data_IF_937250339640
#
_entry.id   IF_937250339640
#
_cell.length_a   1.000
_cell.length_b   1.000
_cell.length_c   1.000
_cell.angle_alpha   90.00
_cell.angle_beta   90.00
_cell.angle_gamma   90.00
#
_symmetry.space_group_name_H-M   'P 1'
#
loop_
_entity.id
_entity.type
_entity.pdbx_description
1 polymer ?
#
# COMPACT_ATOMS: atom_id res chain seq x y z
N UNK A 1 1.75 9.56 7.71
CA UNK A 1 1.71 8.79 7.00
C UNK A 1 2.76 7.89 7.00
N UNK A 2 2.05 6.16 6.66
CA UNK A 2 3.02 5.00 6.27
C UNK A 2 2.97 4.70 4.98
N UNK A 3 4.23 4.29 4.55
CA UNK A 3 4.89 3.67 3.31
C UNK A 3 5.34 2.95 3.54
N UNK A 4 4.92 1.62 2.83
CA UNK A 4 6.08 0.34 2.97
C UNK A 4 6.21 -0.12 1.88
N UNK A 5 7.32 -0.35 1.28
CA UNK A 5 7.92 -0.53 -0.08
C UNK A 5 8.20 -1.92 -0.10
N UNK A 6 7.74 -2.84 -1.43
CA UNK A 6 8.12 -4.21 -1.56
C UNK A 6 8.37 -3.82 -2.53
N UNK A 7 9.53 -4.93 -3.17
CA UNK A 7 10.73 -4.72 -3.95
C UNK A 7 10.55 -6.71 -4.46
N UNK A 8 9.56 -7.24 -4.76
CA UNK A 8 9.77 -8.75 -4.88
C UNK A 8 9.40 -8.89 -6.11
N UNK A 9 10.33 -9.89 -6.99
CA UNK A 9 9.82 -10.27 -8.39
C UNK A 9 8.69 -10.49 -8.92
N UNK A 10 7.73 -11.12 -7.71
CA UNK A 10 6.20 -11.44 -7.87
C UNK A 10 5.39 -10.51 -7.21
N UNK A 11 3.86 -10.40 -7.87
CA UNK A 11 3.29 -9.60 -7.58
C UNK A 11 2.79 -9.86 -6.19
N UNK A 12 2.55 -8.43 -5.63
CA UNK A 12 2.31 -8.32 -3.42
C UNK A 12 1.29 -8.83 -3.47
N UNK A 13 0.47 -9.69 -2.34
CA UNK A 13 -0.45 -10.48 -2.09
C UNK A 13 -1.34 -9.07 -0.73
N UNK A 14 -2.26 -9.95 -0.51
CA UNK A 14 -3.21 -8.83 0.75
C UNK A 14 -2.28 -9.13 1.90
N UNK A 15 -1.39 -9.58 2.38
CA UNK A 15 -0.65 -9.82 3.67
C UNK A 15 0.14 -8.53 3.95
N UNK A 16 0.83 -7.82 2.81
CA UNK A 16 1.43 -6.44 2.95
C UNK A 16 -0.20 -5.68 3.02
N UNK A 17 -1.08 -5.63 2.50
CA UNK A 17 -2.26 -4.96 2.72
C UNK A 17 -2.43 -4.59 4.23
N UNK A 18 -2.58 -5.76 4.76
CA UNK A 18 -2.79 -6.28 5.62
C UNK A 18 -1.69 -5.66 7.14
N UNK A 19 -0.78 -6.28 6.79
CA UNK A 19 -0.24 -5.49 7.58
C UNK A 19 0.63 -4.08 7.23
N UNK A 20 0.27 -3.46 6.74
CA UNK A 20 0.12 -1.47 6.20
C UNK A 20 -0.79 -1.32 6.97
N UNK A 21 -2.07 -1.99 6.98
CA UNK A 21 -3.43 -1.38 7.43
C UNK A 21 -3.20 -1.23 8.89
N UNK A 22 -3.02 -2.33 9.29
CA UNK A 22 -2.72 -2.80 10.46
C UNK A 22 -1.63 -1.63 11.60
N UNK A 23 -0.54 -1.38 11.09
CA UNK A 23 0.58 -0.49 11.28
C UNK A 23 -0.09 1.16 11.51
N UNK A 24 -0.97 1.43 10.10
CA UNK A 24 -1.77 2.34 10.49
C UNK A 24 -2.51 3.26 11.65
N UNK A 25 -3.69 1.91 11.70
CA UNK A 25 -4.49 1.46 12.97
C UNK A 25 -3.56 2.47 14.61
N UNK A 26 -2.52 1.56 14.60
CA UNK A 26 -1.63 1.64 15.52
C UNK A 26 -1.07 2.75 15.46
N UNK A 27 -0.48 3.42 14.62
CA UNK A 27 -0.04 4.36 15.04
C UNK A 27 -0.59 6.02 14.30
N UNK A 28 -2.14 5.32 14.45
CA UNK A 28 -2.57 6.74 13.68
C UNK A 28 -2.94 7.30 12.64
N UNK A 29 -2.29 6.73 11.92
CA UNK A 29 -1.74 7.51 10.77
C UNK A 29 -3.01 7.56 9.41
N UNK A 30 -3.28 9.00 9.02
CA UNK A 30 -4.19 9.26 8.48
C UNK A 30 -3.63 8.78 6.57
N UNK A 31 -2.81 8.58 6.33
CA UNK A 31 -2.65 7.81 5.35
C UNK A 31 -1.78 6.87 5.15
N UNK A 32 -2.20 5.75 4.64
CA UNK A 32 -1.45 4.60 4.45
C UNK A 32 -0.99 3.69 3.09
N UNK A 33 0.24 3.48 2.64
CA UNK A 33 0.40 3.31 0.85
C UNK A 33 1.47 2.14 1.38
N UNK A 34 1.24 1.06 0.31
CA UNK A 34 2.18 -0.12 -0.21
C UNK A 34 2.80 0.48 -1.29
N UNK A 35 4.39 0.47 -1.79
CA UNK A 35 4.45 0.65 -3.23
C UNK A 35 5.40 -0.85 -3.47
N UNK A 36 5.01 -1.40 -4.49
CA UNK A 36 5.26 -2.76 -5.26
C UNK A 36 5.85 -2.56 -6.71
N UNK A 37 7.05 -2.91 -7.31
CA UNK A 37 7.61 -2.97 -8.28
C UNK A 37 6.80 -3.87 -9.07
N UNK A 38 6.50 -5.03 -8.94
CA UNK A 38 5.84 -5.66 -9.76
C UNK A 38 4.33 -5.78 -9.58
N UNK A 39 3.70 -4.69 -9.14
CA UNK A 39 2.51 -4.53 -8.99
C UNK A 39 1.59 -5.76 -7.89
N UNK A 40 0.13 -5.78 -7.56
CA UNK A 40 -0.59 -6.33 -6.94
C UNK A 40 -1.55 -7.61 -7.18
N UNK A 41 -1.61 -8.30 -6.56
CA UNK A 41 -3.01 -9.38 -6.82
C UNK A 41 -3.82 -8.93 -6.50
N UNK A 42 -5.07 -9.36 -6.99
CA UNK A 42 -6.52 -9.46 -7.39
C UNK A 42 -6.92 -9.33 -5.61
N UNK A 43 -6.60 -9.90 -4.64
CA UNK A 43 -7.16 -9.72 -3.11
C UNK A 43 -6.57 -8.80 -2.73
N UNK A 44 -5.30 -8.36 -2.99
CA UNK A 44 -4.55 -7.11 -2.37
C UNK A 44 -5.31 -5.77 -2.82
N UNK A 45 -5.45 -5.58 -4.15
CA UNK A 45 -6.57 -4.67 -4.25
C UNK A 45 -8.19 -4.80 -3.90
N UNK A 46 -8.36 -6.04 -3.65
CA UNK A 46 -10.01 -5.69 -2.60
C UNK A 46 -9.92 -5.43 -1.41
N UNK A 47 -9.39 -5.75 -0.81
CA UNK A 47 -8.81 -5.52 0.79
C UNK A 47 -8.20 -4.50 0.76
N UNK A 48 -7.52 -3.60 -0.39
CA UNK A 48 -6.83 -2.26 -0.33
C UNK A 48 -8.18 -1.23 -0.22
N UNK A 49 -9.22 -1.37 -0.67
CA UNK A 49 -10.34 -0.53 -1.00
C UNK A 49 -10.68 -1.00 0.39
N UNK A 50 -11.42 -1.41 1.16
CA UNK A 50 -11.87 -2.17 2.39
C UNK A 50 -11.02 -1.37 3.65
N UNK A 51 -9.66 -0.97 3.21
CA UNK A 51 -8.90 -0.61 4.62
C UNK A 51 -8.28 0.65 4.29
N UNK A 52 -8.71 1.10 2.97
CA UNK A 52 -8.21 2.47 2.56
C UNK A 52 -6.64 2.73 2.52
N UNK A 53 -5.80 1.49 2.15
CA UNK A 53 -4.62 1.72 1.77
C UNK A 53 -4.57 2.12 0.20
N UNK A 54 -3.78 2.65 -0.02
CA UNK A 54 -3.25 3.29 -1.40
C UNK A 54 -2.15 2.10 -2.21
N UNK A 55 -2.71 1.28 -3.27
CA UNK A 55 -1.37 0.67 -3.91
C UNK A 55 -0.50 1.53 -4.83
N UNK A 56 0.92 1.81 -4.83
CA UNK A 56 1.39 2.43 -6.17
C UNK A 56 2.13 1.65 -6.65
N UNK A 57 2.70 2.03 -7.70
CA UNK A 57 3.53 0.97 -8.70
C UNK A 57 4.85 2.26 -8.05
N UNK A 58 6.50 2.44 -8.82
CA UNK A 58 7.26 2.89 -8.21
C UNK A 58 7.01 4.45 -8.71
N UNK A 59 6.79 4.28 -10.17
CA UNK A 59 6.15 5.30 -11.13
C UNK A 59 5.30 6.35 -10.42
N UNK A 60 4.38 5.69 -9.87
CA UNK A 60 3.45 6.27 -8.94
C UNK A 60 3.40 7.42 -7.86
N UNK A 61 4.89 7.06 -7.31
CA UNK A 61 5.04 7.23 -5.98
C UNK A 61 4.57 9.18 -5.94
N UNK A 62 5.34 9.72 -6.91
CA UNK A 62 5.31 11.25 -7.23
C UNK A 62 3.55 11.57 -7.09
N UNK A 63 2.82 11.07 -7.35
CA UNK A 63 1.24 11.45 -6.76
C UNK A 63 1.01 11.47 -5.17
N UNK A 64 1.70 11.33 -4.93
CA UNK A 64 1.65 11.65 -3.34
C UNK A 64 1.48 12.52 -2.79
N UNK A 65 2.40 13.55 -3.23
CA UNK A 65 2.21 15.01 -3.26
C UNK A 65 0.53 15.66 -3.48
N UNK A 66 -0.10 14.89 -3.67
CA UNK A 66 -1.85 15.44 -4.03
C UNK A 66 -2.44 14.87 -2.46
N UNK A 67 -1.80 13.77 -1.78
CA UNK A 67 -2.30 13.53 -0.46
C UNK A 67 -1.62 14.12 0.84
N UNK A 68 -0.67 14.75 0.79
CA UNK A 68 -0.02 15.61 1.72
C UNK A 68 -0.10 17.17 2.13
#
# INVERSE_FOLDING_TARGET
MIIQCKNYAAKVGNGAVQEVAAGAQFYNATVAVVVAKNGFTKQAHTLADKTSVLLLLPDQLALLDNYI
#
